data_IF_085879402686
#
_entry.id   IF_085879402686
#
_cell.length_a   1.000
_cell.length_b   1.000
_cell.length_c   1.000
_cell.angle_alpha   90.00
_cell.angle_beta   90.00
_cell.angle_gamma   90.00
#
_symmetry.space_group_name_H-M   'P 1'
#
loop_
_entity.id
_entity.type
_entity.pdbx_description
1 polymer ?
#
# COMPACT_ATOMS: atom_id res chain seq x y z
N UNK A 1 0.52 10.99 -16.20
CA UNK A 1 1.93 11.22 -15.05
C UNK A 1 2.02 9.90 -13.77
N UNK A 2 3.44 10.05 -13.57
CA UNK A 2 4.29 9.09 -13.20
C UNK A 2 4.86 9.24 -11.70
N UNK A 3 4.37 8.89 -11.08
CA UNK A 3 4.25 9.65 -9.63
C UNK A 3 5.86 8.58 -9.31
N UNK A 4 6.81 9.70 -8.43
CA UNK A 4 8.09 8.75 -7.42
C UNK A 4 7.65 7.83 -6.61
N UNK A 5 8.44 6.60 -6.72
CA UNK A 5 7.20 5.33 -5.72
C UNK A 5 8.76 5.71 -4.56
N UNK A 6 8.38 5.60 -3.06
CA UNK A 6 9.17 6.03 -2.30
C UNK A 6 8.62 4.65 -1.64
N UNK A 7 9.87 3.74 -1.27
CA UNK A 7 9.91 2.42 -0.49
C UNK A 7 10.21 2.63 0.97
N UNK A 8 9.67 2.79 2.30
CA UNK A 8 9.97 3.30 3.46
C UNK A 8 11.05 1.97 4.16
N UNK A 9 11.50 2.08 4.72
CA UNK A 9 12.49 1.10 5.38
C UNK A 9 11.32 -0.82 5.80
N UNK A 10 10.33 0.45 6.68
CA UNK A 10 9.60 -0.88 7.47
C UNK A 10 8.69 -1.28 6.13
N UNK A 11 8.60 -0.66 4.84
CA UNK A 11 7.36 -1.20 3.82
C UNK A 11 8.76 -2.40 3.64
N UNK A 12 9.62 -1.93 3.08
CA UNK A 12 10.82 -3.27 2.77
C UNK A 12 10.97 -4.45 3.40
N UNK A 13 10.84 -4.22 4.35
CA UNK A 13 10.72 -5.59 5.52
C UNK A 13 9.19 -5.83 5.89
N UNK A 14 8.05 -5.46 5.94
CA UNK A 14 6.94 -5.86 5.27
C UNK A 14 7.04 -6.38 4.15
N UNK A 15 7.80 -6.03 3.22
CA UNK A 15 7.28 -6.63 1.47
C UNK A 15 8.49 -8.22 1.71
N UNK A 16 9.22 -8.15 2.14
CA UNK A 16 10.50 -9.21 2.45
C UNK A 16 9.43 -10.52 3.17
N UNK A 17 8.34 -9.68 4.17
CA UNK A 17 8.22 -11.18 4.97
C UNK A 17 6.48 -11.27 3.84
N UNK A 18 6.30 -10.54 3.03
CA UNK A 18 5.31 -11.15 2.12
C UNK A 18 5.75 -12.17 1.41
N UNK A 19 7.35 -12.11 0.86
CA UNK A 19 7.71 -13.26 -0.01
C UNK A 19 7.76 -14.42 0.81
N UNK A 20 8.16 -13.93 2.04
CA UNK A 20 8.61 -15.70 2.65
C UNK A 20 7.31 -16.32 3.43
N UNK A 21 6.23 -15.10 2.90
CA UNK A 21 4.81 -16.07 3.47
C UNK A 21 4.08 -16.49 2.37
N UNK A 22 4.93 -16.59 0.98
CA UNK A 22 4.41 -17.26 -0.26
C UNK A 22 3.26 -16.71 -0.36
N UNK A 23 2.86 -15.30 -0.26
CA UNK A 23 2.02 -14.25 -0.93
C UNK A 23 2.01 -13.64 -2.11
N UNK A 24 1.00 -13.71 -3.43
CA UNK A 24 1.13 -13.72 -4.70
C UNK A 24 1.71 -12.05 -4.91
N UNK A 25 3.26 -12.19 -4.77
CA UNK A 25 3.54 -10.39 -4.91
C UNK A 25 3.28 -9.82 -6.25
N UNK A 26 2.94 -10.54 -7.54
CA UNK A 26 2.09 -9.89 -8.40
C UNK A 26 0.93 -9.07 -8.10
N UNK A 27 0.32 -9.34 -7.36
CA UNK A 27 -0.99 -8.58 -7.16
C UNK A 27 -0.16 -7.33 -6.39
N UNK A 28 0.44 -7.27 -5.28
CA UNK A 28 0.47 -5.38 -4.92
C UNK A 28 1.36 -4.92 -6.03
N UNK A 29 2.08 -5.48 -6.50
CA UNK A 29 3.02 -5.04 -7.81
C UNK A 29 2.38 -4.60 -8.83
N UNK A 30 1.25 -4.87 -9.18
CA UNK A 30 0.33 -4.05 -9.83
C UNK A 30 -0.57 -2.71 -9.43
N UNK A 31 -0.59 -3.76 -8.14
CA UNK A 31 -1.22 -1.94 -7.67
C UNK A 31 -0.57 -1.01 -7.33
N UNK A 32 1.00 -1.18 -6.67
CA UNK A 32 1.58 -0.23 -6.67
C UNK A 32 1.80 0.34 -8.24
N UNK A 33 2.20 -0.49 -9.34
CA UNK A 33 2.13 0.31 -10.43
C UNK A 33 0.65 1.16 -10.93
N UNK A 34 -0.21 0.52 -10.56
CA UNK A 34 -1.58 1.24 -11.28
C UNK A 34 -1.52 2.73 -10.28
N UNK A 35 -1.24 2.67 -8.75
CA UNK A 35 -1.04 3.69 -8.07
C UNK A 35 0.27 4.77 -8.54
N UNK A 36 1.33 4.14 -8.98
CA UNK A 36 2.10 5.44 -9.36
C UNK A 36 2.09 5.81 -10.79
N UNK A 37 1.08 5.54 -11.64
CA UNK A 37 0.55 5.82 -12.97
C UNK A 37 -0.75 7.21 -13.16
N UNK A 38 -1.28 7.07 -11.70
CA UNK A 38 -2.16 8.04 -10.88
C UNK A 38 -3.14 7.50 -11.73
N UNK A 39 -3.46 5.68 -11.61
CA UNK A 39 -4.91 5.31 -11.68
C UNK A 39 -5.30 5.31 -10.79
N UNK A 40 -6.81 5.16 -10.77
CA UNK A 40 -8.30 4.66 -9.87
C UNK A 40 -8.12 3.24 -9.54
N UNK A 41 -7.99 2.91 -7.84
CA UNK A 41 -8.17 1.78 -8.19
C UNK A 41 -9.67 1.10 -7.57
N UNK A 42 -9.87 -0.18 -8.95
CA UNK A 42 -11.37 -0.77 -8.45
C UNK A 42 -11.45 -1.07 -7.18
N UNK A 43 -13.09 -0.82 -6.98
CA UNK A 43 -13.78 -0.07 -5.93
C UNK A 43 -13.48 -1.91 -4.81
N UNK A 44 -13.45 -3.17 -5.73
CA UNK A 44 -13.04 -4.30 -4.97
C UNK A 44 -11.79 -4.40 -4.07
N UNK A 45 -10.54 -3.45 -3.99
CA UNK A 45 -9.58 -3.51 -3.39
C UNK A 45 -9.57 -1.91 -2.44
N UNK A 46 -11.54 -1.43 -1.92
CA UNK A 46 -11.67 -0.89 -0.96
C UNK A 46 -10.29 0.17 -0.59
N UNK A 47 -10.00 0.83 -1.55
CA UNK A 47 -9.37 2.16 -1.51
C UNK A 47 -9.94 3.00 -0.52
N UNK A 48 -9.66 3.68 0.85
CA UNK A 48 -10.45 4.34 1.38
C UNK A 48 -8.93 4.93 2.47
N UNK A 49 -9.14 6.90 2.60
CA UNK A 49 -8.66 7.13 3.75
C UNK A 49 -8.69 6.76 4.97
N UNK A 50 -7.32 6.86 5.68
CA UNK A 50 -7.14 6.22 7.11
C UNK A 50 -7.15 7.38 8.09
N UNK A 51 -8.08 7.31 9.27
CA UNK A 51 -7.76 8.21 10.58
C UNK A 51 -7.11 7.98 11.57
N UNK A 52 -7.21 8.88 12.63
CA UNK A 52 -6.50 8.84 13.62
C UNK A 52 -4.90 8.68 13.63
N UNK A 53 -4.40 7.81 13.72
CA UNK A 53 -3.07 7.81 13.78
C UNK A 53 -2.15 7.77 12.36
N UNK A 54 -3.27 7.42 11.55
CA UNK A 54 -2.88 7.33 10.02
C UNK A 54 -3.42 8.37 9.78
N UNK A 55 -3.89 9.13 9.44
CA UNK A 55 -3.84 10.58 8.82
C UNK A 55 -3.37 10.74 7.96
N UNK A 56 -3.76 11.60 6.91
CA UNK A 56 -3.57 11.62 5.29
C UNK A 56 -2.46 10.12 4.87
N UNK A 57 -2.84 9.10 5.38
CA UNK A 57 -2.69 7.93 4.44
C UNK A 57 -3.55 7.73 4.28
N UNK A 58 -3.76 6.40 3.09
CA UNK A 58 -4.71 5.47 2.49
C UNK A 58 -4.57 3.92 2.83
N UNK A 59 -5.44 3.51 2.53
CA UNK A 59 -5.11 1.73 2.64
C UNK A 59 -6.26 1.04 1.43
N UNK A 60 -5.65 0.37 0.92
CA UNK A 60 -6.44 -0.60 -0.11
C UNK A 60 -6.16 -2.19 0.13
N UNK A 61 -7.29 -3.00 -0.06
CA UNK A 61 -6.88 -4.57 0.20
C UNK A 61 -6.56 -4.84 -0.75
N UNK A 62 -5.35 -5.71 -1.11
CA UNK A 62 -4.74 -6.41 -2.38
C UNK A 62 -5.54 -7.56 -1.99
N UNK A 63 -5.92 -8.20 -0.76
CA UNK A 63 -6.77 -9.05 -0.82
C UNK A 63 -7.32 -9.35 0.57
N UNK A 64 -8.24 -9.91 1.05
CA UNK A 64 -9.38 -9.62 2.08
C UNK A 64 -8.47 -9.30 3.24
N UNK A 65 -7.17 -10.20 3.44
CA UNK A 65 -6.84 -9.92 4.75
C UNK A 65 -5.00 -9.51 4.39
N UNK A 66 -4.93 -8.66 3.47
CA UNK A 66 -3.87 -8.65 2.55
C UNK A 66 -3.94 -7.17 2.33
N UNK A 67 -2.92 -5.71 3.45
CA UNK A 67 -3.61 -4.65 3.40
C UNK A 67 -2.30 -4.21 2.69
N UNK A 68 -2.18 -2.30 2.12
CA UNK A 68 -1.02 -1.79 1.60
C UNK A 68 -1.62 -0.78 2.39
N UNK A 69 -1.18 0.10 2.92
CA UNK A 69 -0.78 1.52 3.48
C UNK A 69 0.12 2.60 2.44
N UNK A 70 -0.41 3.39 2.33
CA UNK A 70 0.36 4.22 1.02
C UNK A 70 -0.11 5.73 1.74
N UNK A 71 1.13 6.70 1.21
CA UNK A 71 0.36 7.94 0.84
C UNK A 71 0.63 8.52 -0.72
N UNK A 72 -0.01 9.59 -0.31
CA UNK A 72 0.49 10.41 -2.23
C UNK A 72 0.13 11.76 -2.08
N UNK A 73 1.18 12.09 -2.37
CA UNK A 73 1.87 13.47 -2.51
C UNK A 73 1.48 14.23 -3.80
N UNK A 74 0.69 14.60 -4.30
CA UNK A 74 0.67 15.09 -5.79
C UNK A 74 1.34 16.73 -6.02
N UNK A 75 1.47 17.24 -4.85
CA UNK A 75 2.38 18.84 -5.07
C UNK A 75 4.22 18.34 -5.21
N UNK A 76 4.69 16.64 -5.01
CA UNK A 76 5.92 16.74 -5.14
C UNK A 76 5.98 15.47 -6.27
N UNK A 77 4.26 14.92 -6.46
CA UNK A 77 4.28 13.81 -7.77
C UNK A 77 5.13 12.62 -7.34
N UNK A 78 4.92 12.21 -5.85
CA UNK A 78 5.52 11.02 -5.25
C UNK A 78 4.15 9.95 -4.46
N UNK A 79 4.30 8.72 -4.10
CA UNK A 79 3.82 7.98 -3.56
C UNK A 79 4.81 6.71 -2.80
N UNK A 80 4.48 7.58 -1.70
CA UNK A 80 4.80 6.87 -0.26
C UNK A 80 4.44 5.50 -0.13
N UNK A 81 5.45 4.23 0.03
CA UNK A 81 4.72 2.90 0.32
C UNK A 81 5.07 2.98 1.77
N UNK A 82 4.31 2.95 2.97
CA UNK A 82 4.29 3.37 4.05
C UNK A 82 4.50 1.68 4.82
N UNK A 83 3.33 0.79 4.93
CA UNK A 83 3.35 -0.48 5.44
C UNK A 83 2.39 -1.61 4.58
N UNK A 84 2.82 -2.58 4.86
CA UNK A 84 2.00 -4.07 3.91
C UNK A 84 2.03 -5.03 4.62
N UNK A 85 0.90 -5.95 5.01
CA UNK A 85 1.00 -6.67 5.65
C UNK A 85 -0.73 -7.65 6.02
N UNK A 86 -1.11 -8.18 7.23
CA UNK A 86 -2.44 -8.43 7.61
C UNK A 86 -3.12 -7.58 8.82
N UNK A 87 -4.16 -7.31 8.76
CA UNK A 87 -4.83 -6.53 9.38
C UNK A 87 -4.45 -6.85 11.26
N UNK A 88 -3.68 -7.73 11.44
CA UNK A 88 -2.78 -8.58 12.81
C UNK A 88 -1.43 -7.36 12.75
N UNK A 89 -0.99 -7.81 11.60
CA UNK A 89 0.50 -7.30 11.62
C UNK A 89 0.67 -5.27 11.72
N UNK A 90 -0.60 -4.84 10.95
CA UNK A 90 -0.73 -3.58 11.18
C UNK A 90 -1.39 -2.86 12.14
N UNK A 91 -2.28 -3.48 12.66
CA UNK A 91 -3.10 -3.15 13.92
C UNK A 91 -3.10 -3.54 14.82
N UNK A 92 -2.90 -4.80 15.25
CA UNK A 92 -2.63 -5.47 16.30
C UNK A 92 -3.99 -6.12 16.82
N UNK A 93 -4.58 -6.76 15.65
CA UNK A 93 -5.71 -6.79 15.65
C UNK A 93 -5.95 -8.69 15.28
#
# INVERSE_FOLDING_TARGET
>A
MTRKVIWTSQFKKDYKLALKRHLDINLIDNIIRKLANGETLNTKFRDHELGGNWKGFRECHIQPDWLLIYRIDDDVVTLTLSRTGTHSDLFGK
#
